data_IF_242056207892
#
_entry.id   IF_242056207892
#
_cell.length_a   1.000
_cell.length_b   1.000
_cell.length_c   1.000
_cell.angle_alpha   90.00
_cell.angle_beta   90.00
_cell.angle_gamma   90.00
#
_symmetry.space_group_name_H-M   'P 1'
#
loop_
_entity.id
_entity.type
_entity.pdbx_description
1 polymer ?
#
# COMPACT_ATOMS: atom_id res chain seq x y z
N UNK A 1 9.13 0.23 12.67
CA UNK A 1 8.00 -0.50 12.12
C UNK A 1 8.03 0.31 10.71
N UNK A 2 7.80 1.71 11.19
CA UNK A 2 7.44 2.58 10.32
C UNK A 2 8.65 2.56 8.91
N UNK A 3 9.76 2.51 9.68
CA UNK A 3 11.18 2.50 8.55
C UNK A 3 11.47 1.39 7.77
N UNK A 4 10.41 0.11 7.80
CA UNK A 4 10.68 -0.60 6.93
C UNK A 4 9.62 -0.64 5.65
N UNK A 5 8.70 0.00 5.91
CA UNK A 5 7.78 0.22 4.64
C UNK A 5 8.50 1.11 3.80
N UNK A 6 9.05 2.68 4.60
CA UNK A 6 10.37 3.53 4.01
C UNK A 6 11.40 3.20 3.36
N UNK A 7 11.84 2.31 3.84
CA UNK A 7 12.65 1.25 3.24
C UNK A 7 12.70 0.95 1.86
N UNK A 8 11.57 -0.36 1.76
CA UNK A 8 10.88 -0.86 1.20
C UNK A 8 10.51 -0.05 -0.21
N UNK A 9 9.83 1.29 0.22
CA UNK A 9 9.39 2.13 -1.01
C UNK A 9 10.55 2.72 -1.37
N UNK A 10 11.82 2.85 -0.81
CA UNK A 10 12.57 3.25 -1.37
C UNK A 10 13.21 2.92 -2.26
N UNK A 11 13.26 1.20 -2.30
CA UNK A 11 14.42 0.32 -2.72
C UNK A 11 12.88 0.68 -4.01
N UNK A 12 11.70 0.67 -4.05
CA UNK A 12 10.93 0.31 -4.95
C UNK A 12 11.16 1.56 -5.93
N UNK A 13 11.34 2.92 -5.51
CA UNK A 13 11.92 3.58 -6.62
C UNK A 13 13.12 3.30 -7.48
N UNK A 14 13.85 3.04 -6.53
CA UNK A 14 15.54 2.51 -7.26
C UNK A 14 15.07 1.86 -8.35
N UNK A 15 14.69 0.45 -7.81
CA UNK A 15 13.89 -0.72 -8.91
C UNK A 15 13.07 -0.08 -9.90
N UNK A 16 12.36 1.17 -10.08
CA UNK A 16 11.39 1.52 -10.99
C UNK A 16 12.27 2.52 -12.01
N UNK A 17 13.63 3.50 -11.10
CA UNK A 17 13.97 4.08 -11.88
C UNK A 17 15.04 3.23 -12.83
N UNK A 18 15.77 2.36 -12.35
CA UNK A 18 16.47 0.79 -13.15
C UNK A 18 15.91 0.76 -14.33
N UNK A 19 14.54 -0.07 -14.02
CA UNK A 19 13.89 -0.16 -14.88
C UNK A 19 12.97 0.63 -16.24
N UNK A 20 13.15 1.63 -15.87
CA UNK A 20 12.63 2.71 -16.73
C UNK A 20 14.09 3.26 -17.33
N UNK A 21 14.78 3.34 -16.70
CA UNK A 21 16.40 3.78 -17.75
C UNK A 21 16.93 2.22 -18.48
N UNK A 22 16.49 0.81 -18.21
CA UNK A 22 16.12 -0.10 -19.18
C UNK A 22 15.18 0.06 -20.58
N UNK A 23 14.41 0.18 -20.15
CA UNK A 23 13.29 0.77 -21.55
C UNK A 23 13.90 1.99 -22.24
N UNK A 24 14.53 3.10 -21.95
CA UNK A 24 15.13 4.04 -22.55
C UNK A 24 16.49 2.95 -23.57
N UNK A 25 16.99 2.05 -22.87
CA UNK A 25 18.10 1.65 -23.77
C UNK A 25 17.31 0.46 -24.59
N UNK A 26 15.93 0.02 -24.80
CA UNK A 26 15.46 -1.03 -25.88
C UNK A 26 16.07 -2.17 -25.54
N UNK A 27 16.21 -2.46 -24.20
CA UNK A 27 16.95 -3.85 -23.56
C UNK A 27 15.80 -4.88 -23.59
N UNK A 28 15.45 -5.59 -24.81
CA UNK A 28 14.68 -6.99 -24.46
C UNK A 28 13.73 -7.17 -23.05
N UNK A 29 14.77 -7.66 -22.08
CA UNK A 29 14.64 -7.62 -20.67
C UNK A 29 13.66 -6.44 -20.07
N UNK A 30 13.66 -5.52 -20.74
CA UNK A 30 13.22 -4.13 -19.64
C UNK A 30 11.31 -4.03 -19.13
N UNK A 31 10.95 -4.50 -19.95
CA UNK A 31 9.35 -5.19 -19.91
C UNK A 31 9.27 -6.08 -18.34
N UNK A 32 9.65 -7.06 -18.60
CA UNK A 32 9.80 -8.13 -17.56
C UNK A 32 10.63 -7.47 -16.44
N UNK A 33 11.53 -6.61 -15.99
CA UNK A 33 12.09 -5.98 -15.02
C UNK A 33 11.20 -4.84 -14.20
N UNK A 34 10.36 -4.35 -15.71
CA UNK A 34 9.29 -3.67 -14.62
C UNK A 34 7.97 -3.81 -14.29
N UNK A 35 7.44 -5.18 -15.17
CA UNK A 35 6.44 -5.99 -14.77
C UNK A 35 6.81 -6.62 -13.54
N UNK A 36 7.85 -6.92 -12.86
CA UNK A 36 8.66 -7.78 -12.02
C UNK A 36 8.53 -6.64 -10.56
N UNK A 37 8.78 -5.20 -10.97
CA UNK A 37 8.52 -3.88 -9.91
C UNK A 37 7.10 -3.50 -10.00
N UNK A 38 6.63 -3.85 -10.66
CA UNK A 38 4.42 -4.00 -10.45
C UNK A 38 4.27 -5.19 -9.87
N UNK A 39 4.68 -6.21 -9.99
CA UNK A 39 4.14 -7.27 -8.95
C UNK A 39 4.54 -6.98 -7.94
N UNK A 40 6.05 -6.34 -7.37
CA UNK A 40 6.58 -6.70 -6.24
C UNK A 40 5.53 -5.59 -5.51
N UNK A 41 4.94 -4.17 -5.98
CA UNK A 41 4.27 -3.38 -5.55
C UNK A 41 3.04 -4.16 -4.74
N UNK A 42 2.35 -4.54 -6.01
CA UNK A 42 0.93 -5.02 -5.62
C UNK A 42 0.86 -6.40 -4.87
N UNK A 43 1.75 -7.19 -4.68
CA UNK A 43 1.77 -8.67 -4.14
C UNK A 43 2.50 -8.30 -3.03
N UNK A 44 4.04 -7.86 -2.47
CA UNK A 44 4.52 -7.48 -1.03
C UNK A 44 3.94 -5.78 -0.93
N UNK A 45 4.28 -5.25 -1.41
CA UNK A 45 4.24 -3.74 -0.86
C UNK A 45 2.87 -3.26 -0.12
N UNK A 46 1.73 -3.32 -1.17
CA UNK A 46 0.21 -3.26 -0.60
C UNK A 46 -0.35 -4.08 0.48
N UNK A 47 0.16 -5.63 0.40
CA UNK A 47 -0.61 -6.36 1.67
C UNK A 47 0.45 -6.14 3.14
N UNK A 48 1.86 -5.52 2.83
CA UNK A 48 2.56 -5.24 4.27
C UNK A 48 2.29 -3.89 4.47
N UNK A 49 1.53 -2.72 3.55
CA UNK A 49 1.15 -1.67 3.92
C UNK A 49 0.11 -1.19 4.45
N UNK A 50 -0.96 -2.46 4.39
CA UNK A 50 -2.32 -2.84 4.90
C UNK A 50 -2.00 -3.17 6.06
N UNK A 51 -1.65 -4.30 6.14
CA UNK A 51 -0.84 -4.65 7.88
C UNK A 51 -0.84 -3.99 8.54
N UNK A 52 0.92 -3.07 8.18
CA UNK A 52 1.14 -2.34 9.18
C UNK A 52 0.02 -1.08 9.00
N UNK A 53 -0.76 -0.92 8.62
CA UNK A 53 -1.60 0.46 9.24
C UNK A 53 -2.76 0.18 9.83
N UNK A 54 -3.42 -1.10 9.66
CA UNK A 54 -4.46 -2.13 9.92
C UNK A 54 -4.05 -2.62 11.89
N UNK A 55 -2.52 -2.93 12.12
CA UNK A 55 -2.10 -4.13 13.08
C UNK A 55 -2.64 -3.24 14.46
N UNK A 56 -2.68 -2.07 14.41
CA UNK A 56 -3.01 -1.48 15.86
C UNK A 56 -4.73 -1.67 15.99
N UNK A 57 -5.06 -2.21 16.45
CA UNK A 57 -6.72 -2.47 16.01
C UNK A 57 -7.31 -1.28 15.64
N UNK A 58 -7.16 -0.08 15.15
CA UNK A 58 -7.44 1.12 15.06
C UNK A 58 -8.82 0.33 13.88
N UNK A 59 -8.69 -0.73 13.16
CA UNK A 59 -9.83 -1.22 12.75
C UNK A 59 -11.07 -1.14 13.22
N UNK A 60 -11.30 -1.64 14.45
CA UNK A 60 -12.40 -1.53 14.94
C UNK A 60 -13.29 -0.29 15.51
N UNK A 61 -12.12 0.86 14.79
CA UNK A 61 -12.93 2.42 14.90
C UNK A 61 -13.97 2.43 13.57
N UNK A 62 -13.82 1.65 12.30
CA UNK A 62 -14.36 1.50 11.27
C UNK A 62 -15.64 0.29 11.09
N UNK A 63 -15.17 -0.42 12.35
CA UNK A 63 -16.73 -1.03 12.37
C UNK A 63 -17.84 -0.30 12.60
N UNK A 64 -18.89 -0.20 11.88
CA UNK A 64 -20.17 -0.73 12.33
C UNK A 64 -21.02 -1.17 13.01
N UNK A 65 -21.18 -0.80 14.29
CA UNK A 65 -21.96 -1.40 15.69
C UNK A 65 -23.52 -0.75 15.68
N UNK A 66 -24.32 -1.80 16.07
CA UNK A 66 -25.75 -0.98 16.05
C UNK A 66 -25.28 0.27 16.96
N UNK A 67 -24.35 0.15 18.11
CA UNK A 67 -24.76 1.12 19.18
C UNK A 67 -23.93 2.43 18.54
N UNK A 68 -23.17 2.01 17.73
CA UNK A 68 -22.27 3.75 16.77
C UNK A 68 -23.70 4.31 15.83
N UNK A 69 -24.47 3.20 14.75
CA UNK A 69 -25.68 3.60 14.27
C UNK A 69 -26.49 4.37 14.90
N UNK A 70 -26.37 4.13 15.74
CA UNK A 70 -27.91 4.34 16.68
C UNK A 70 -27.43 5.98 17.78
N UNK A 71 -25.95 6.16 17.94
CA UNK A 71 -25.10 7.25 18.19
C UNK A 71 -25.60 8.22 16.81
N UNK A 72 -24.93 7.75 15.98
CA UNK A 72 -25.53 8.53 14.29
C UNK A 72 -26.61 9.36 14.79
N UNK A 73 -27.55 8.46 14.56
CA UNK A 73 -29.15 8.84 14.57
C UNK A 73 -29.48 9.77 15.70
N UNK A 74 -28.70 9.55 16.89
CA UNK A 74 -29.59 10.25 18.02
C UNK A 74 -29.13 11.81 18.17
N UNK A 75 -27.59 11.94 17.63
CA UNK A 75 -26.81 13.04 17.16
C UNK A 75 -27.82 13.88 16.02
N UNK A 76 -27.99 13.08 15.06
CA UNK A 76 -28.60 13.60 13.93
C UNK A 76 -30.14 14.23 14.22
N UNK A 77 -30.33 13.92 15.31
CA UNK A 77 -32.16 14.47 15.41
C UNK A 77 -31.92 15.28 16.94
N UNK A 78 -30.64 15.57 17.16
CA UNK A 78 -30.35 16.78 17.66
C UNK A 78 -29.76 18.41 17.03
#
# INVERSE_FOLDING_TARGET
MKTVLKILFVIFILWMCTGFYLIKTEHEKAQIVMGLGVFFLSFILMPLFIYYRYRDNKYKKYILNDQKIKEWIDNSNK
#
